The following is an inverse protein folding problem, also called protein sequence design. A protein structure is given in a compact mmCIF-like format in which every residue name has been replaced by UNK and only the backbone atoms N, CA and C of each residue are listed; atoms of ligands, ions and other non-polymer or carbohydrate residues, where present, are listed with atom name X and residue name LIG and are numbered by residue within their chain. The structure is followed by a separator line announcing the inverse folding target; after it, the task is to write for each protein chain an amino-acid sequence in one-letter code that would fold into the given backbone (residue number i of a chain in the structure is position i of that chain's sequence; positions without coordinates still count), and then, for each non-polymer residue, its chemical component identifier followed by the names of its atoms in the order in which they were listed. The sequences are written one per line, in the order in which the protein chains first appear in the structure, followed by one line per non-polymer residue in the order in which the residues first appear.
data_IF_097687982794
#
_entry.id   IF_097687982794
#
_cell.length_a   1.000
_cell.length_b   1.000
_cell.length_c   1.000
_cell.angle_alpha   90.00
_cell.angle_beta   90.00
_cell.angle_gamma   90.00
#
_symmetry.space_group_name_H-M   'P 1'
#
loop_
_entity.id
_entity.type
_entity.pdbx_description
1 polymer ?
#
# COMPACT_ATOMS: atom_id res chain seq x y z
N UNK A 1 64.14 -3.99 49.84
CA UNK A 1 62.40 -3.07 49.49
C UNK A 1 62.55 -1.51 48.99
N UNK A 2 63.42 -0.81 48.86
CA UNK A 2 63.60 0.26 48.32
C UNK A 2 63.49 0.34 46.94
N UNK A 3 64.11 -0.49 45.92
CA UNK A 3 63.46 -0.54 44.63
C UNK A 3 61.77 -0.93 44.36
N UNK A 4 61.27 -1.31 45.20
CA UNK A 4 59.78 -1.35 44.56
C UNK A 4 58.87 -0.12 45.24
N UNK A 5 59.54 0.33 46.08
CA UNK A 5 59.04 2.27 46.51
C UNK A 5 59.48 2.90 45.33
N UNK A 6 60.74 2.78 44.71
CA UNK A 6 60.99 3.97 43.70
C UNK A 6 60.21 3.43 42.17
N UNK A 7 60.18 2.18 41.90
CA UNK A 7 59.13 2.24 40.73
C UNK A 7 57.45 2.80 40.79
N UNK A 8 56.77 2.53 42.36
CA UNK A 8 55.79 3.01 42.78
C UNK A 8 55.78 4.52 42.83
N UNK A 9 56.87 5.08 43.25
CA UNK A 9 56.79 7.21 43.31
C UNK A 9 56.89 7.43 41.74
N UNK A 10 58.12 6.46 40.70
CA UNK A 10 57.72 6.84 39.25
C UNK A 10 56.56 6.44 38.74
N UNK A 11 55.86 5.69 39.41
CA UNK A 11 54.68 5.46 38.22
C UNK A 11 53.52 6.39 39.05
N UNK A 12 53.69 6.48 40.22
CA UNK A 12 52.58 7.57 40.71
C UNK A 12 52.99 8.77 40.25
N UNK A 13 54.30 9.86 39.73
CA UNK A 13 54.65 11.07 39.06
C UNK A 13 53.84 11.02 37.87
N UNK A 14 54.09 9.32 37.23
CA UNK A 14 53.44 9.66 35.88
C UNK A 14 52.35 9.95 35.68
N UNK A 15 51.86 9.05 36.50
CA UNK A 15 50.12 8.73 36.70
C UNK A 15 49.72 10.48 36.82
N UNK A 16 50.06 11.37 37.63
CA UNK A 16 50.06 12.53 38.19
C UNK A 16 50.25 13.82 37.30
N UNK A 17 51.01 12.89 35.87
CA UNK A 17 51.48 14.66 35.19
C UNK A 17 50.30 14.97 34.20
N UNK A 18 49.71 15.87 34.39
CA UNK A 18 48.60 16.49 33.71
C UNK A 18 48.16 15.94 32.15
N UNK A 19 49.52 15.65 31.53
CA UNK A 19 49.60 14.87 30.20
C UNK A 19 48.66 13.63 30.64
N UNK A 20 48.58 12.68 31.37
CA UNK A 20 48.14 11.09 31.41
C UNK A 20 46.91 11.16 30.97
N UNK A 21 45.93 12.28 31.91
CA UNK A 21 44.65 12.72 32.02
C UNK A 21 44.11 13.25 30.51
N UNK A 22 44.84 14.02 29.89
CA UNK A 22 44.04 14.88 28.50
C UNK A 22 44.61 13.69 27.57
N UNK A 23 45.97 12.71 27.70
CA UNK A 23 45.20 11.37 26.45
C UNK A 23 44.28 10.57 26.63
N UNK A 24 44.18 10.31 27.75
CA UNK A 24 42.61 9.48 28.22
C UNK A 24 41.49 10.30 27.29
N UNK A 25 41.24 11.33 28.07
CA UNK A 25 40.14 12.35 27.41
C UNK A 25 40.23 11.70 26.10
N UNK A 26 41.27 12.14 25.23
CA UNK A 26 41.21 12.24 23.87
C UNK A 26 40.71 11.16 22.90
N UNK A 27 41.52 9.84 24.12
CA UNK A 27 41.07 8.90 23.47
C UNK A 27 39.50 8.75 23.62
N UNK A 28 39.29 8.92 24.83
CA UNK A 28 37.64 9.24 25.07
C UNK A 28 37.10 9.55 23.88
N UNK A 29 37.52 10.57 23.80
CA UNK A 29 36.64 11.64 22.53
C UNK A 29 36.68 11.47 21.24
N UNK A 30 37.72 11.13 20.66
CA UNK A 30 37.84 10.12 19.47
C UNK A 30 36.95 8.83 19.58
N UNK A 31 36.90 8.24 20.56
CA UNK A 31 35.99 6.69 20.54
C UNK A 31 34.83 7.06 20.35
N UNK A 32 34.59 8.35 21.42
CA UNK A 32 32.66 9.10 21.51
C UNK A 32 32.20 9.48 20.12
N UNK A 33 33.35 10.30 19.32
CA UNK A 33 33.25 11.14 18.01
C UNK A 33 32.94 9.54 17.01
N UNK A 34 33.97 8.83 17.01
CA UNK A 34 33.65 7.48 15.98
C UNK A 34 32.11 6.79 15.88
N UNK A 35 32.12 6.62 17.20
CA UNK A 35 30.74 6.17 17.52
C UNK A 35 29.76 6.70 17.38
N UNK A 36 29.48 7.77 17.60
CA UNK A 36 28.27 8.93 17.34
C UNK A 36 28.15 8.77 15.49
N UNK A 37 29.55 9.03 14.79
CA UNK A 37 29.28 8.86 13.61
C UNK A 37 29.11 7.74 12.96
N UNK A 38 29.53 6.22 13.38
CA UNK A 38 28.84 5.49 13.11
C UNK A 38 27.29 4.75 13.28
N UNK A 39 26.80 5.50 14.33
CA UNK A 39 25.41 5.09 14.71
C UNK A 39 24.48 6.18 13.78
N UNK A 40 24.97 7.41 13.57
CA UNK A 40 24.30 8.64 12.77
C UNK A 40 24.36 7.67 11.15
N UNK A 41 24.91 7.52 11.06
CA UNK A 41 25.27 6.68 9.51
C UNK A 41 24.53 5.05 9.11
N UNK A 42 24.52 4.76 10.25
CA UNK A 42 23.69 3.84 10.03
C UNK A 42 21.71 3.74 10.56
N UNK A 43 22.01 4.38 11.45
CA UNK A 43 20.30 4.88 11.59
C UNK A 43 19.42 5.57 10.75
N UNK A 44 20.34 6.59 9.66
CA UNK A 44 19.62 6.62 8.37
C UNK A 44 18.93 5.87 7.36
N UNK A 45 20.12 5.05 7.25
CA UNK A 45 20.15 3.43 5.76
C UNK A 45 18.89 2.73 7.04
N UNK A 46 19.01 2.43 7.97
CA UNK A 46 18.08 1.28 8.23
C UNK A 46 16.57 1.71 8.68
N UNK A 47 16.44 3.22 8.86
CA UNK A 47 15.07 3.95 8.77
C UNK A 47 14.72 4.04 7.46
N UNK A 48 15.46 4.24 6.34
CA UNK A 48 15.15 4.32 4.88
C UNK A 48 14.62 3.13 4.35
N UNK A 49 14.96 1.88 4.77
CA UNK A 49 15.47 0.44 3.99
C UNK A 49 14.15 -0.25 5.10
N UNK A 50 13.54 0.45 6.10
CA UNK A 50 12.62 -0.32 6.49
C UNK A 50 11.16 0.27 5.78
N UNK A 51 11.43 1.78 5.72
CA UNK A 51 10.51 2.71 5.62
C UNK A 51 10.12 2.11 3.96
N UNK A 52 11.27 2.17 3.37
CA UNK A 52 10.48 1.33 1.68
C UNK A 52 10.30 -0.27 1.88
N UNK A 53 10.34 -0.92 2.84
CA UNK A 53 9.95 -2.50 2.69
C UNK A 53 8.31 -2.18 3.45
N UNK A 54 7.94 -1.09 4.25
CA UNK A 54 6.86 -1.05 5.04
C UNK A 54 6.05 -0.22 3.69
N UNK A 55 6.45 0.60 2.75
CA UNK A 55 5.50 1.18 1.90
C UNK A 55 5.72 0.02 0.73
N UNK A 56 6.48 -0.85 0.07
CA UNK A 56 6.26 -2.13 -0.43
C UNK A 56 5.42 -3.15 0.20
N UNK A 57 5.25 -3.22 1.10
CA UNK A 57 4.59 -4.43 1.80
C UNK A 57 3.08 -4.05 1.89
N UNK A 58 2.58 -3.07 2.05
CA UNK A 58 1.63 -2.01 1.81
C UNK A 58 0.81 -1.86 0.58
N UNK A 59 2.26 -1.65 -0.52
CA UNK A 59 1.81 -1.60 -1.66
C UNK A 59 1.19 -3.48 -2.48
N UNK A 60 1.71 -4.14 -1.67
CA UNK A 60 1.79 -5.60 -2.25
C UNK A 60 0.10 -6.45 -1.72
N UNK A 61 -0.16 -5.76 -0.62
CA UNK A 61 -1.28 -5.76 0.26
C UNK A 61 -2.83 -5.44 -0.53
N UNK A 62 -2.46 -3.80 -0.75
CA UNK A 62 -3.55 -3.52 -1.86
C UNK A 62 -3.56 -3.96 -3.21
N UNK A 63 -2.63 -4.74 -3.45
CA UNK A 63 -2.14 -5.31 -5.56
C UNK A 63 -3.62 -6.53 -4.58
N UNK A 64 -3.39 -7.02 -3.64
CA UNK A 64 -3.33 -8.47 -3.60
C UNK A 64 -5.31 -8.45 -3.10
N UNK A 65 -5.53 -6.98 -2.60
CA UNK A 65 -6.65 -7.16 -1.75
C UNK A 65 -7.73 -6.76 -2.76
N UNK A 66 -6.95 -5.85 -3.89
CA UNK A 66 -7.91 -5.28 -4.95
C UNK A 66 -7.98 -6.51 -6.14
N UNK A 67 -6.80 -7.36 -6.52
CA UNK A 67 -7.23 -8.65 -7.27
C UNK A 67 -8.07 -9.45 -6.94
N UNK A 68 -8.43 -9.60 -5.11
CA UNK A 68 -9.81 -10.27 -4.86
C UNK A 68 -10.73 -9.54 -5.27
N UNK A 69 -10.94 -8.41 -4.84
CA UNK A 69 -12.47 -7.88 -4.88
C UNK A 69 -12.45 -8.18 -6.11
N UNK A 70 -11.82 -7.36 -7.70
CA UNK A 70 -11.88 -7.80 -9.33
C UNK A 70 -12.25 -9.31 -9.20
N UNK A 71 -11.38 -10.53 -8.96
CA UNK A 71 -12.21 -11.77 -8.61
C UNK A 71 -13.50 -12.21 -8.35
N UNK A 72 -13.86 -11.41 -7.19
CA UNK A 72 -15.36 -11.08 -6.66
C UNK A 72 -16.24 -11.34 -8.15
N UNK A 73 -16.13 -9.85 -8.74
CA UNK A 73 -17.07 -9.32 -9.65
C UNK A 73 -17.01 -10.20 -10.65
N UNK A 74 -15.44 -10.51 -11.59
CA UNK A 74 -15.51 -11.43 -12.07
C UNK A 74 -16.35 -12.66 -12.03
N UNK A 75 -16.38 -13.57 -10.92
CA UNK A 75 -17.25 -14.09 -10.81
C UNK A 75 -18.63 -14.32 -10.82
N UNK A 76 -19.66 -13.05 -10.19
CA UNK A 76 -20.32 -12.40 -10.88
C UNK A 76 -21.31 -12.29 -12.04
N UNK A 77 -19.99 -11.67 -12.73
CA UNK A 77 -20.29 -11.77 -13.98
C UNK A 77 -20.34 -13.08 -15.08
N UNK A 78 -19.33 -13.87 -14.35
CA UNK A 78 -19.74 -15.42 -15.10
C UNK A 78 -20.63 -16.05 -14.44
N UNK A 79 -21.09 -16.26 -13.49
CA UNK A 79 -22.34 -16.55 -13.18
C UNK A 79 -23.64 -16.20 -14.07
N UNK A 80 -24.17 -14.91 -13.97
CA UNK A 80 -25.10 -14.59 -15.20
C UNK A 80 -24.48 -14.35 -16.35
N UNK A 81 -23.50 -14.57 -16.87
CA UNK A 81 -23.34 -14.92 -18.64
C UNK A 81 -23.74 -16.37 -18.47
N UNK A 82 -23.37 -17.25 -17.52
CA UNK A 82 -23.81 -18.88 -17.11
C UNK A 82 -25.38 -19.44 -17.84
N UNK A 83 -25.90 -18.64 -16.77
CA UNK A 83 -27.75 -18.20 -17.04
C UNK A 83 -28.27 -16.85 -17.03
N UNK A 84 -28.07 -16.51 -18.54
CA UNK A 84 -29.23 -15.52 -18.74
C UNK A 84 -30.18 -14.94 -18.25
N UNK A 85 -30.81 -15.84 -18.00
CA UNK A 85 -32.15 -15.83 -17.42
C UNK A 85 -32.39 -15.70 -15.75
N UNK A 86 -30.97 -14.89 -14.83
CA UNK A 86 -30.81 -14.97 -13.74
C UNK A 86 -31.69 -13.85 -13.24
N UNK A 87 -33.25 -13.57 -12.41
CA UNK A 87 -33.58 -12.47 -12.39
C UNK A 87 -33.22 -11.27 -11.73
N UNK A 88 -33.44 -10.38 -12.10
CA UNK A 88 -32.92 -9.12 -11.70
C UNK A 88 -32.41 -9.05 -9.73
N UNK A 89 -33.93 -9.01 -9.66
CA UNK A 89 -33.94 -9.42 -7.70
C UNK A 89 -32.90 -10.46 -7.29
N UNK A 90 -32.36 -11.88 -7.80
CA UNK A 90 -31.30 -12.54 -7.70
C UNK A 90 -30.03 -11.47 -7.85
N UNK A 91 -29.51 -11.31 -9.14
CA UNK A 91 -28.07 -10.26 -9.28
C UNK A 91 -28.47 -9.07 -8.43
N UNK A 92 -29.45 -8.38 -7.73
CA UNK A 92 -29.42 -7.62 -7.09
C UNK A 92 -28.84 -7.99 -5.87
N UNK A 93 -29.28 -8.57 -5.59
CA UNK A 93 -28.85 -9.61 -4.17
C UNK A 93 -27.25 -10.13 -3.64
N UNK A 94 -27.12 -10.51 -4.79
CA UNK A 94 -25.85 -10.84 -4.95
C UNK A 94 -25.04 -9.82 -4.91
N UNK A 95 -25.10 -8.72 -6.02
CA UNK A 95 -24.48 -7.70 -5.88
C UNK A 95 -24.29 -6.90 -4.54
N UNK A 96 -25.55 -6.79 -3.64
CA UNK A 96 -25.62 -6.30 -2.12
C UNK A 96 -24.85 -6.86 -1.48
N UNK A 97 -24.90 -7.97 -1.77
CA UNK A 97 -23.49 -8.98 -0.54
C UNK A 97 -22.53 -8.91 -1.43
N UNK A 98 -21.76 -8.29 -2.13
CA UNK A 98 -20.63 -7.60 -2.84
C UNK A 98 -20.52 -6.40 -1.99
N UNK A 99 -21.50 -5.29 -2.27
CA UNK A 99 -21.17 -4.09 -1.87
C UNK A 99 -20.44 -4.41 0.19
N UNK A 100 -21.88 -4.92 0.50
CA UNK A 100 -21.57 -5.02 1.94
C UNK A 100 -20.22 -5.93 2.45
N UNK A 101 -19.84 -6.67 1.83
CA UNK A 101 -18.79 -7.99 2.08
C UNK A 101 -17.19 -6.92 2.17
N UNK A 102 -17.29 -5.89 1.43
CA UNK A 102 -15.76 -5.69 0.30
C UNK A 102 -16.06 -3.99 0.89
N UNK A 103 -16.71 -3.19 1.24
CA UNK A 103 -17.21 -1.73 0.90
C UNK A 103 -16.52 -0.97 0.36
N UNK A 104 -15.69 -1.13 -0.22
CA UNK A 104 -14.69 -0.23 -1.11
C UNK A 104 -15.55 -0.27 -2.68
N UNK A 105 -16.63 -0.48 -2.59
CA UNK A 105 -17.56 -0.06 -3.89
C UNK A 105 -18.75 0.69 -3.69
N UNK A 106 -18.99 2.10 -4.71
CA UNK A 106 -20.24 2.94 -4.29
C UNK A 106 -21.55 2.09 -4.65
N UNK A 107 -20.92 1.51 -5.98
CA UNK A 107 -21.71 0.96 -6.43
C UNK A 107 -21.54 -0.21 -7.63
N UNK A 108 -22.70 -1.11 -7.86
CA UNK A 108 -22.25 -2.37 -9.03
C UNK A 108 -22.98 -2.02 -9.81
N UNK A 109 -22.78 -2.08 -11.24
CA UNK A 109 -23.51 -1.49 -12.38
C UNK A 109 -23.48 -2.91 -13.58
N UNK A 110 -24.14 -3.47 -14.20
CA UNK A 110 -24.86 -4.39 -15.14
C UNK A 110 -25.01 -3.50 -16.45
N UNK A 111 -24.28 -3.46 -17.49
CA UNK A 111 -24.35 -2.58 -18.70
C UNK A 111 -24.54 -4.04 -19.85
N UNK A 112 -25.51 -3.28 -20.67
CA UNK A 112 -25.85 -4.58 -22.09
C UNK A 112 -24.78 -4.22 -23.42
N UNK A 113 -24.54 -4.90 -24.22
CA UNK A 113 -24.02 -4.83 -25.35
C UNK A 113 -24.02 -3.49 -26.12
N UNK A 114 -24.82 -2.76 -25.65
CA UNK A 114 -24.90 -1.37 -26.16
C UNK A 114 -24.46 -0.29 -25.40
N UNK A 115 -24.03 -0.90 -24.29
CA UNK A 115 -23.00 -0.33 -23.28
C UNK A 115 -24.16 0.60 -22.28
N UNK A 116 -25.39 0.48 -22.77
CA UNK A 116 -26.53 1.27 -21.54
C UNK A 116 -26.14 0.43 -20.01
N UNK A 117 -26.39 1.00 -18.86
CA UNK A 117 -26.84 0.20 -17.49
C UNK A 117 -28.25 0.11 -17.37
N UNK A 118 -28.25 -1.28 -17.00
CA UNK A 118 -29.90 -2.07 -17.02
C UNK A 118 -29.55 -1.91 -15.71
N UNK A 119 -29.21 -2.52 -15.20
CA UNK A 119 -28.95 -3.12 -13.37
C UNK A 119 -27.95 -2.07 -12.50
N UNK A 120 -28.58 -1.80 -11.32
CA UNK A 120 -27.63 -1.18 -10.79
C UNK A 120 -28.16 -1.28 -9.11
N UNK A 121 -27.02 -1.58 -7.94
CA UNK A 121 -27.53 -1.48 -6.83
C UNK A 121 -25.86 -1.19 -6.27
N UNK A 122 -26.12 0.10 -5.04
CA UNK A 122 -27.34 -0.01 -4.42
C UNK A 122 -28.24 1.19 -5.47
N UNK A 123 -29.46 1.11 -5.74
CA UNK A 123 -30.19 1.66 -6.50
C UNK A 123 -30.43 3.12 -5.93
N UNK A 124 -31.03 3.18 -4.72
CA UNK A 124 -30.95 4.54 -3.67
C UNK A 124 -29.87 5.50 -4.37
N UNK A 125 -30.10 6.45 -4.29
CA UNK A 125 -29.06 7.61 -4.17
C UNK A 125 -28.54 7.77 -5.90
N UNK A 126 -28.81 6.72 -6.49
CA UNK A 126 -27.68 6.42 -7.61
C UNK A 126 -29.21 6.06 -9.06
N UNK A 127 -30.03 6.81 -8.83
CA UNK A 127 -31.47 6.16 -10.16
C UNK A 127 -31.47 7.36 -11.28
N UNK A 128 -30.73 8.20 -11.23
CA UNK A 128 -30.58 8.79 -12.17
C UNK A 128 -29.56 8.74 -12.95
N UNK A 129 -28.64 7.52 -12.80
CA UNK A 129 -27.45 6.76 -13.82
C UNK A 129 -28.10 5.49 -14.15
N UNK A 130 -29.12 5.23 -14.18
CA UNK A 130 -30.40 4.28 -15.20
C UNK A 130 -30.06 4.47 -16.46
N UNK A 131 -29.54 3.36 -17.43
CA UNK A 131 -30.01 4.10 -18.47
C UNK A 131 -29.44 4.81 -19.57
N UNK A 132 -28.44 5.11 -18.50
CA UNK A 132 -27.00 6.11 -19.16
C UNK A 132 -25.79 5.00 -19.66
N UNK A 133 -25.68 5.96 -20.42
CA UNK A 133 -24.19 5.25 -21.84
C UNK A 133 -23.16 5.10 -20.99
N UNK A 134 -22.54 4.14 -20.12
CA UNK A 134 -21.85 3.74 -19.89
C UNK A 134 -20.47 4.25 -20.60
N UNK A 135 -20.02 4.11 -22.35
CA UNK A 135 -18.94 4.22 -22.83
C UNK A 135 -19.23 6.15 -23.17
N UNK A 136 -19.40 6.89 -22.48
CA UNK A 136 -20.19 8.26 -22.59
C UNK A 136 -18.40 9.13 -23.23
N UNK A 137 -17.19 8.77 -23.00
CA UNK A 137 -16.07 9.17 -23.64
C UNK A 137 -15.66 8.47 -24.29
N UNK A 138 -14.43 8.41 -25.24
CA UNK A 138 -14.41 7.40 -26.17
C UNK A 138 -12.87 6.91 -26.10
N UNK A 139 -12.31 7.11 -24.12
CA UNK A 139 -11.37 6.57 -23.84
C UNK A 139 -11.94 5.47 -23.10
N UNK A 140 -13.58 5.95 -21.98
CA UNK A 140 -14.34 4.86 -21.51
C UNK A 140 -14.99 3.78 -22.81
N UNK A 141 -15.39 4.12 -23.94
CA UNK A 141 -15.52 3.46 -25.02
C UNK A 141 -14.45 2.18 -25.35
N UNK A 142 -13.11 2.84 -25.79
CA UNK A 142 -12.51 1.84 -25.84
C UNK A 142 -11.84 0.98 -24.85
N UNK A 143 -12.18 1.12 -23.45
CA UNK A 143 -11.91 0.79 -22.81
C UNK A 143 -12.65 -0.44 -22.77
N UNK A 144 -14.18 -0.46 -22.33
CA UNK A 144 -15.18 -1.16 -22.91
C UNK A 144 -15.21 -2.33 -23.54
N UNK A 145 -14.48 -1.73 -25.10
CA UNK A 145 -14.30 -2.34 -26.30
C UNK A 145 -13.34 -3.43 -25.66
N UNK A 146 -12.19 -3.41 -25.32
CA UNK A 146 -10.80 -3.97 -24.71
C UNK A 146 -11.19 -4.91 -23.86
N UNK A 147 -11.80 -4.91 -23.16
CA UNK A 147 -12.65 -5.90 -21.32
C UNK A 147 -13.39 -6.30 -22.44
N UNK A 148 -14.50 -6.02 -23.22
CA UNK A 148 -15.21 -7.26 -23.82
C UNK A 148 -14.59 -8.36 -24.79
N UNK A 149 -13.09 -7.74 -25.70
CA UNK A 149 -12.39 -8.65 -26.74
C UNK A 149 -12.04 -9.44 -25.97
N UNK A 150 -11.17 -9.04 -24.70
CA UNK A 150 -10.50 -9.92 -24.15
C UNK A 150 -11.05 -10.84 -22.73
N UNK A 151 -12.52 -10.36 -22.24
CA UNK A 151 -12.96 -11.29 -21.57
C UNK A 151 -11.95 -11.12 -20.09
N UNK A 152 -11.21 -10.25 -19.93
CA UNK A 152 -10.64 -9.98 -18.71
C UNK A 152 -11.55 -8.49 -18.30
N UNK A 153 -11.04 -8.83 -16.67
CA UNK A 153 -11.42 -7.27 -15.78
C UNK A 153 -11.16 -6.30 -16.73
N UNK A 154 -10.86 -4.84 -16.88
CA UNK A 154 -10.41 -3.67 -17.07
C UNK A 154 -10.30 -2.69 -15.63
N UNK A 155 -9.40 -2.19 -15.20
CA UNK A 155 -9.72 -1.07 -14.11
C UNK A 155 -8.96 0.20 -14.68
N UNK A 156 -10.02 1.32 -15.28
CA UNK A 156 -9.35 2.57 -15.32
C UNK A 156 -8.81 3.22 -14.43
N UNK A 157 -7.78 4.25 -14.80
CA UNK A 157 -7.52 5.70 -13.90
C UNK A 157 -8.38 6.09 -12.94
N UNK A 158 -7.93 6.85 -12.12
CA UNK A 158 -8.92 8.21 -11.45
C UNK A 158 -9.51 8.56 -12.38
N UNK A 159 -10.98 8.33 -12.22
CA UNK A 159 -12.68 8.90 -13.07
C UNK A 159 -13.13 9.58 -11.69
N UNK A 160 -14.03 10.90 -12.55
CA UNK A 160 -15.14 11.23 -11.61
C UNK A 160 -16.59 10.35 -12.00
N UNK A 161 -16.52 9.93 -10.68
CA UNK A 161 -18.24 8.99 -10.85
C UNK A 161 -18.75 9.97 -10.26
N UNK A 162 -20.39 9.73 -11.66
CA UNK A 162 -21.57 10.50 -11.55
C UNK A 162 -22.55 10.49 -10.18
N UNK A 163 -22.33 9.74 -9.73
CA UNK A 163 -23.03 9.31 -8.28
C UNK A 163 -22.33 9.84 -7.34
N UNK A 164 -21.67 10.94 -6.84
CA UNK A 164 -20.95 11.64 -6.24
C UNK A 164 -19.57 11.34 -5.57
#
# INVERSE_FOLDING_TARGET
MEHALYKRRLLVKCLLHPVFPAVIFLVFLGMAAGLRYGLIHQYTSQVRANLENEARTMASALEWEFTVHADAIRRMASRLASDPETPESEWRRDADSYLQDFRIYQAIEWIDKDFIIRWLEPLASNESVLGYNAAFDKRRYNALVAATNSGNYDVSGVVELRQG
#
